data_IF_636879362321
#
_entry.id   IF_636879362321
#
_cell.length_a   1.000
_cell.length_b   1.000
_cell.length_c   1.000
_cell.angle_alpha   90.00
_cell.angle_beta   90.00
_cell.angle_gamma   90.00
#
_symmetry.space_group_name_H-M   'P 1'
#
loop_
_entity.id
_entity.type
_entity.pdbx_description
1 polymer ?
#
# COMPACT_ATOMS: atom_id res chain seq x y z
N UNK A 1 5.26 -6.61 6.26
CA UNK A 1 4.74 -5.47 5.72
C UNK A 1 5.25 -5.31 3.62
N UNK A 2 4.22 -5.64 3.16
CA UNK A 2 4.99 -6.44 1.73
C UNK A 2 4.18 -5.73 0.37
N UNK A 3 3.27 -4.28 0.82
CA UNK A 3 2.90 -3.11 -0.76
C UNK A 3 3.04 -1.86 -0.30
N UNK A 4 3.53 -1.13 -1.07
CA UNK A 4 3.90 0.37 -0.99
C UNK A 4 2.92 0.89 -2.08
N UNK A 5 2.11 2.12 -1.17
CA UNK A 5 0.57 2.64 -1.70
C UNK A 5 1.40 4.41 -2.41
N UNK A 6 1.25 4.25 -3.71
CA UNK A 6 1.84 5.05 -4.26
C UNK A 6 0.76 6.29 -4.49
N UNK A 7 1.01 7.88 -4.94
CA UNK A 7 2.55 8.26 -4.18
C UNK A 7 3.23 8.50 -3.31
N UNK A 8 2.10 8.32 -2.16
CA UNK A 8 2.93 8.72 -0.49
C UNK A 8 4.33 7.72 -0.04
N UNK A 9 4.36 6.48 -0.84
CA UNK A 9 5.56 5.83 -0.69
C UNK A 9 5.57 4.80 0.67
N UNK A 10 4.37 4.97 1.49
CA UNK A 10 4.28 4.23 2.28
C UNK A 10 3.80 2.33 2.55
N UNK A 11 5.11 1.58 3.30
CA UNK A 11 4.85 0.56 2.95
C UNK A 11 3.77 -0.39 4.61
N UNK A 12 3.09 -0.14 4.62
CA UNK A 12 2.46 -0.68 5.82
C UNK A 12 1.25 -1.75 5.81
N UNK A 13 0.87 -2.28 4.78
CA UNK A 13 0.40 -3.59 4.44
C UNK A 13 0.98 -4.95 4.31
N UNK A 14 0.38 -6.14 4.52
CA UNK A 14 0.56 -7.48 3.46
C UNK A 14 -0.31 -7.07 2.19
N UNK A 15 -0.17 -8.50 1.41
CA UNK A 15 -0.87 -8.75 0.30
C UNK A 15 -2.39 -8.57 0.85
N UNK A 16 -2.83 -9.60 1.96
CA UNK A 16 -4.49 -9.54 2.26
C UNK A 16 -5.01 -8.26 2.59
N UNK A 17 -4.53 -7.50 3.28
CA UNK A 17 -4.95 -5.79 4.08
C UNK A 17 -4.41 -5.60 2.71
N UNK A 18 -4.22 -5.26 1.77
CA UNK A 18 -3.68 -3.88 0.65
C UNK A 18 -4.82 -4.85 -0.44
N UNK A 19 -5.46 -5.37 -0.83
CA UNK A 19 -6.54 -5.80 -1.22
C UNK A 19 -8.13 -5.11 -0.76
N UNK A 20 -8.39 -4.73 0.43
CA UNK A 20 -9.40 -4.26 1.43
C UNK A 20 -9.01 -2.83 1.33
N UNK A 21 -7.98 -2.07 1.01
CA UNK A 21 -7.39 -0.51 0.87
C UNK A 21 -7.32 -0.67 -0.54
N UNK A 22 -8.67 0.40 -0.57
CA UNK A 22 -9.02 0.94 -2.03
C UNK A 22 -8.67 2.11 -2.45
N UNK A 23 -8.94 3.34 -2.02
CA UNK A 23 -8.85 4.53 -1.83
C UNK A 23 -7.52 5.39 -1.37
N UNK A 24 -7.54 5.30 0.10
CA UNK A 24 -6.48 6.03 1.00
C UNK A 24 -5.77 5.10 1.44
N UNK A 25 -3.95 5.66 1.34
CA UNK A 25 -3.09 4.80 2.55
C UNK A 25 -3.73 5.41 4.14
N UNK A 26 -3.64 3.51 4.81
CA UNK A 26 -3.90 4.16 6.32
C UNK A 26 -3.04 4.70 7.03
N UNK A 27 -1.81 5.20 6.66
CA UNK A 27 -1.02 5.98 7.44
C UNK A 27 -1.08 7.14 7.35
N UNK A 28 -1.07 7.98 6.36
CA UNK A 28 -1.47 9.30 5.72
C UNK A 28 -2.52 9.99 5.44
N UNK A 29 -3.80 8.98 4.92
CA UNK A 29 -4.82 9.26 4.42
C UNK A 29 -4.47 9.83 2.68
N UNK A 30 -3.41 9.46 1.85
CA UNK A 30 -3.41 10.35 1.14
C UNK A 30 -3.67 9.52 0.02
N UNK A 31 -4.31 9.55 -1.26
CA UNK A 31 -5.08 8.86 -2.63
C UNK A 31 -3.93 8.18 -2.83
N UNK A 32 -4.32 6.49 -3.17
CA UNK A 32 -4.04 5.11 -3.41
C UNK A 32 -4.05 5.53 -5.47
N UNK A 33 -3.17 6.00 -6.04
CA UNK A 33 -2.93 5.49 -7.23
C UNK A 33 -2.35 4.42 -7.80
N UNK A 34 -1.78 3.43 -6.96
CA UNK A 34 -0.69 2.34 -7.07
C UNK A 34 -0.43 1.13 -6.01
N UNK A 35 -0.53 -0.15 -5.85
CA UNK A 35 0.21 -0.80 -5.25
C UNK A 35 1.29 -1.56 -5.84
N UNK A 36 2.22 -1.45 -5.01
CA UNK A 36 3.23 -2.31 -5.44
C UNK A 36 3.55 -3.64 -4.66
N UNK A 37 3.52 -4.58 -4.99
CA UNK A 37 3.99 -5.33 -4.01
C UNK A 37 5.73 -5.78 -4.06
N UNK A 38 6.05 -6.01 -2.84
CA UNK A 38 7.61 -6.07 -2.40
C UNK A 38 7.49 -7.76 -2.65
N UNK A 39 8.80 -8.69 -3.78
CA UNK A 39 9.26 -9.29 -3.34
C UNK A 39 10.43 -9.29 -2.76
N UNK A 40 10.48 -10.35 -2.14
CA UNK A 40 11.57 -10.60 -1.27
C UNK A 40 12.63 -11.21 -1.76
N UNK A 41 13.56 -11.76 -1.94
CA UNK A 41 14.96 -12.65 -2.75
C UNK A 41 14.66 -13.99 -2.22
#
# INVERSE_FOLDING_TARGET
CEVIFLPCGHLCCCATCSSQVTTECPMCRGSIQRKIPVIKP
#
